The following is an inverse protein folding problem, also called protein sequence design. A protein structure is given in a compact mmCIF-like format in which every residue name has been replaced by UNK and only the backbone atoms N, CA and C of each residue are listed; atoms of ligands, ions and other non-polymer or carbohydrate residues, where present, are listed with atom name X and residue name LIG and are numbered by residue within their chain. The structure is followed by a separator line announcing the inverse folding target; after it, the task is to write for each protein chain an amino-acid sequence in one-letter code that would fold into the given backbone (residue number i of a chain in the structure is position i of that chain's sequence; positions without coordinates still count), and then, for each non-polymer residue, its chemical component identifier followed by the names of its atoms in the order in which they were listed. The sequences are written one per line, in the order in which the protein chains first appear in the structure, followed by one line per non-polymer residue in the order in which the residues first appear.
data_IF_367527128680
#
_entry.id   IF_367527128680
#
_cell.length_a   1.000
_cell.length_b   1.000
_cell.length_c   1.000
_cell.angle_alpha   90.00
_cell.angle_beta   90.00
_cell.angle_gamma   90.00
#
_symmetry.space_group_name_H-M   'P 1'
#
loop_
_entity.id
_entity.type
_entity.pdbx_description
1 polymer ?
#
# COMPACT_ATOMS: atom_id res chain seq x y z
N UNK A 1 77.28 18.03 -3.06
CA UNK A 1 77.63 16.51 -3.75
C UNK A 1 76.17 16.07 -4.32
N UNK A 2 77.07 15.85 -5.78
CA UNK A 2 76.37 15.54 -6.94
C UNK A 2 74.68 15.75 -7.19
N UNK A 3 74.19 16.17 -8.09
CA UNK A 3 73.32 15.61 -8.81
C UNK A 3 72.61 14.76 -9.48
N UNK A 4 71.79 14.60 -10.14
CA UNK A 4 71.44 14.88 -11.29
C UNK A 4 70.11 14.83 -11.95
N UNK A 5 69.11 15.92 -12.56
CA UNK A 5 68.51 15.70 -13.69
C UNK A 5 66.82 14.61 -14.01
N UNK A 6 66.08 15.07 -14.80
CA UNK A 6 65.39 15.92 -15.40
C UNK A 6 64.41 15.53 -15.85
N UNK A 7 63.58 16.51 -16.53
CA UNK A 7 63.57 17.17 -17.79
C UNK A 7 61.74 17.79 -18.00
N UNK A 8 61.68 18.98 -18.27
CA UNK A 8 60.01 20.07 -18.58
C UNK A 8 60.51 19.10 -19.95
N UNK A 9 59.31 19.67 -21.28
CA UNK A 9 57.76 20.54 -21.11
C UNK A 9 56.21 19.47 -22.12
N UNK A 10 55.79 20.28 -22.14
CA UNK A 10 55.34 20.87 -22.99
C UNK A 10 53.51 20.39 -23.46
N UNK A 11 52.43 21.21 -23.55
CA UNK A 11 51.11 21.16 -24.56
C UNK A 11 50.62 19.94 -25.03
N UNK A 12 49.26 20.56 -24.90
CA UNK A 12 48.07 20.26 -26.15
C UNK A 12 46.77 20.44 -25.74
N UNK A 13 45.80 21.18 -25.89
CA UNK A 13 44.65 21.32 -26.06
C UNK A 13 44.71 21.00 -27.88
N UNK A 14 43.26 20.86 -28.42
CA UNK A 14 41.91 20.68 -28.43
C UNK A 14 41.18 19.38 -29.24
N UNK A 15 40.21 19.07 -28.66
CA UNK A 15 39.20 18.36 -29.83
C UNK A 15 39.19 16.88 -29.83
N UNK A 16 37.86 16.15 -29.73
CA UNK A 16 37.00 15.99 -30.78
C UNK A 16 35.61 15.02 -30.40
N UNK A 17 34.90 15.42 -30.71
CA UNK A 17 33.56 14.29 -30.69
C UNK A 17 33.60 12.63 -30.17
N UNK A 18 33.01 12.12 -29.96
CA UNK A 18 31.95 11.09 -30.20
C UNK A 18 30.47 10.44 -29.73
N UNK A 19 29.71 10.39 -30.69
CA UNK A 19 28.99 10.18 -30.11
C UNK A 19 28.67 8.06 -29.66
N UNK A 20 28.18 7.45 -29.05
CA UNK A 20 27.52 5.92 -29.06
C UNK A 20 26.81 5.84 -27.64
N UNK A 21 25.93 5.54 -27.07
CA UNK A 21 25.07 4.14 -27.62
C UNK A 21 25.35 3.18 -26.04
N UNK A 22 24.75 3.25 -24.87
CA UNK A 22 25.51 2.49 -23.94
C UNK A 22 24.04 1.17 -23.97
N UNK A 23 24.14 0.23 -24.70
CA UNK A 23 23.08 -0.79 -25.10
C UNK A 23 23.78 -1.92 -23.95
N UNK A 24 22.70 -2.23 -23.37
CA UNK A 24 22.26 -3.33 -22.41
C UNK A 24 22.44 -4.81 -23.02
N UNK A 25 22.57 -5.80 -22.11
CA UNK A 25 23.19 -6.72 -23.96
C UNK A 25 22.07 -7.97 -23.91
N UNK A 26 22.16 -8.37 -24.78
CA UNK A 26 21.81 -9.87 -25.45
C UNK A 26 22.07 -10.99 -24.30
N UNK A 27 20.70 -11.48 -24.15
CA UNK A 27 20.99 -12.95 -23.95
C UNK A 27 20.52 -13.73 -24.55
N UNK A 28 21.40 -14.93 -25.05
CA UNK A 28 21.13 -15.84 -26.34
C UNK A 28 20.31 -16.80 -26.78
N UNK A 29 19.83 -17.18 -27.88
CA UNK A 29 18.64 -18.09 -28.28
C UNK A 29 19.20 -19.27 -27.73
N UNK A 30 18.24 -20.16 -26.99
CA UNK A 30 18.06 -21.93 -27.00
C UNK A 30 17.07 -22.13 -27.58
N UNK A 31 17.16 -22.70 -28.95
CA UNK A 31 16.25 -23.27 -29.56
C UNK A 31 16.09 -24.82 -29.18
N UNK A 32 14.48 -25.39 -28.70
CA UNK A 32 14.14 -26.78 -29.90
C UNK A 32 13.09 -26.92 -29.21
N UNK A 33 11.63 -26.97 -30.51
CA UNK A 33 10.65 -27.57 -30.37
C UNK A 33 9.56 -27.77 -29.41
N UNK A 34 8.36 -27.59 -29.86
CA UNK A 34 7.09 -28.54 -30.73
C UNK A 34 6.17 -27.83 -30.95
N UNK A 35 5.42 -27.75 -32.05
CA UNK A 35 4.42 -27.36 -32.68
C UNK A 35 3.23 -27.41 -31.58
N UNK A 36 2.51 -26.23 -31.48
CA UNK A 36 0.93 -26.07 -31.05
C UNK A 36 0.28 -25.10 -31.88
N UNK A 37 -0.97 -25.50 -32.93
CA UNK A 37 -1.53 -24.50 -33.50
C UNK A 37 -1.46 -23.02 -33.38
N UNK A 38 -1.46 -22.21 -34.08
CA UNK A 38 -1.15 -20.92 -34.02
C UNK A 38 -2.95 -20.52 -35.05
N UNK A 39 -3.53 -20.25 -34.10
CA UNK A 39 -5.17 -19.86 -34.55
C UNK A 39 -4.83 -18.22 -34.50
N UNK A 40 -5.18 -17.62 -36.04
CA UNK A 40 -5.13 -16.52 -36.43
C UNK A 40 -5.55 -15.64 -36.10
N UNK A 41 -4.46 -14.47 -35.55
CA UNK A 41 -5.06 -13.36 -34.54
C UNK A 41 -5.64 -11.84 -35.37
N UNK A 42 -6.36 -11.92 -34.57
CA UNK A 42 -7.10 -10.66 -35.49
C UNK A 42 -6.26 -9.26 -34.79
N UNK A 43 -5.88 -8.82 -35.59
CA UNK A 43 -4.71 -7.89 -35.60
C UNK A 43 -5.71 -6.53 -35.25
N UNK A 44 -6.70 -6.23 -34.39
CA UNK A 44 -7.59 -4.68 -34.56
C UNK A 44 -7.64 -4.58 -32.97
N UNK A 45 -7.85 -5.59 -31.80
CA UNK A 45 -8.24 -5.00 -30.64
C UNK A 45 -7.11 -4.69 -29.41
N UNK A 46 -6.32 -5.10 -29.87
CA UNK A 46 -5.00 -4.90 -28.85
C UNK A 46 -4.03 -3.00 -28.85
N UNK A 47 -4.47 -2.61 -29.65
CA UNK A 47 -4.02 -1.56 -29.78
C UNK A 47 -4.73 -0.61 -29.09
N UNK A 48 -5.58 -0.31 -28.79
CA UNK A 48 -6.96 0.74 -27.69
C UNK A 48 -6.68 0.43 -26.53
N UNK A 49 -6.47 -0.88 -26.33
CA UNK A 49 -5.98 -1.13 -24.56
C UNK A 49 -4.86 -0.83 -23.96
N UNK A 50 -3.87 -1.02 -24.69
CA UNK A 50 -2.35 -1.08 -25.08
C UNK A 50 -2.35 0.59 -24.70
N UNK A 51 -3.18 1.23 -26.06
CA UNK A 51 -2.88 2.89 -25.35
C UNK A 51 -3.65 3.35 -24.22
N UNK A 52 -4.24 2.91 -23.52
CA UNK A 52 -5.41 3.23 -21.97
C UNK A 52 -4.28 2.48 -20.77
N UNK A 53 -4.19 1.57 -21.47
CA UNK A 53 -3.48 0.42 -19.75
C UNK A 53 -1.99 0.37 -19.76
N UNK A 54 -1.25 0.61 -20.82
CA UNK A 54 0.29 -0.04 -20.71
C UNK A 54 0.46 -1.36 -20.56
N UNK A 55 -0.48 -2.15 -20.85
CA UNK A 55 -0.34 -3.07 -20.49
C UNK A 55 -1.15 -4.07 -21.86
N UNK A 56 -0.59 -5.52 -22.17
CA UNK A 56 -1.56 -6.05 -23.01
C UNK A 56 -2.64 -7.55 -22.33
N UNK A 57 -3.90 -7.54 -23.08
CA UNK A 57 -4.63 -8.19 -22.79
C UNK A 57 -4.15 -9.89 -22.62
N UNK A 58 -3.27 -10.17 -23.44
CA UNK A 58 -2.65 -11.30 -24.22
C UNK A 58 -1.56 -11.73 -22.75
N UNK A 59 -0.92 -10.85 -21.68
CA UNK A 59 -0.55 -11.36 -21.07
C UNK A 59 -1.16 -11.24 -20.01
N UNK A 60 -2.27 -11.69 -19.64
CA UNK A 60 -3.23 -11.88 -18.64
C UNK A 60 -3.93 -13.63 -18.97
N UNK A 61 -3.23 -14.18 -20.12
CA UNK A 61 -3.52 -15.39 -20.44
C UNK A 61 -2.59 -16.69 -20.25
N UNK A 62 -1.57 -16.30 -19.97
CA UNK A 62 -0.41 -17.07 -19.50
C UNK A 62 0.21 -16.68 -17.50
N UNK A 63 0.35 -17.38 -17.16
CA UNK A 63 0.38 -17.26 -15.80
C UNK A 63 1.81 -17.06 -15.47
N UNK A 64 2.71 -17.30 -16.08
CA UNK A 64 4.10 -16.44 -16.14
C UNK A 64 4.33 -14.96 -16.62
N UNK A 65 3.62 -14.47 -17.18
CA UNK A 65 3.06 -13.32 -17.68
C UNK A 65 2.57 -12.52 -16.90
N UNK A 66 1.16 -13.08 -16.20
CA UNK A 66 0.71 -12.52 -15.31
C UNK A 66 1.29 -12.38 -13.98
N UNK A 67 1.99 -13.28 -13.47
CA UNK A 67 2.74 -12.96 -12.79
C UNK A 67 4.45 -11.53 -12.66
N UNK A 68 4.65 -11.99 -13.75
CA UNK A 68 5.50 -10.59 -14.34
C UNK A 68 4.70 -9.58 -14.29
N UNK A 69 3.56 -9.12 -14.78
CA UNK A 69 2.54 -7.84 -15.03
C UNK A 69 2.22 -7.51 -12.89
N UNK A 70 2.43 -8.17 -12.30
CA UNK A 70 2.09 -8.25 -11.22
C UNK A 70 3.41 -7.86 -10.19
N UNK A 71 3.82 -8.42 -10.35
CA UNK A 71 5.32 -8.28 -9.83
C UNK A 71 6.35 -6.87 -10.58
N UNK A 72 5.57 -6.00 -11.70
CA UNK A 72 5.88 -4.75 -11.87
C UNK A 72 5.85 -4.19 -10.90
N UNK A 73 7.32 -3.23 -10.27
CA UNK A 73 7.33 -1.89 -10.01
C UNK A 73 5.94 -1.09 -10.16
N UNK A 74 5.57 -0.27 -9.20
CA UNK A 74 4.51 0.29 -9.60
C UNK A 74 4.68 1.31 -8.89
N UNK A 75 4.37 2.80 -9.20
CA UNK A 75 4.70 4.07 -8.27
C UNK A 75 3.99 3.61 -6.84
N UNK A 76 4.70 4.14 -6.01
CA UNK A 76 4.96 4.21 -4.54
C UNK A 76 3.53 5.34 -4.14
N UNK A 77 3.27 6.46 -5.33
CA UNK A 77 1.36 7.10 -4.83
C UNK A 77 1.00 6.97 -5.07
N UNK A 78 0.21 5.46 -5.11
CA UNK A 78 -0.97 4.66 -5.49
C UNK A 78 -1.37 4.45 -3.58
N UNK A 79 -0.38 3.94 -3.44
CA UNK A 79 -0.74 3.62 -2.09
C UNK A 79 -0.62 4.57 -0.65
N UNK A 80 -0.29 5.96 -1.25
CA UNK A 80 -0.40 7.31 0.04
C UNK A 80 -1.26 7.96 -0.66
N UNK A 81 -2.12 7.74 -1.79
CA UNK A 81 -3.49 7.83 -2.17
C UNK A 81 -4.58 7.21 -1.27
N UNK A 82 -4.58 5.83 -1.34
CA UNK A 82 -5.07 4.90 -0.85
C UNK A 82 -5.13 4.92 0.83
N UNK A 83 -3.92 5.59 1.09
CA UNK A 83 -3.33 6.02 2.73
C UNK A 83 -4.32 7.18 3.59
N UNK A 84 -4.82 7.88 2.25
CA UNK A 84 -4.90 9.47 2.45
C UNK A 84 -6.71 8.94 2.86
N UNK A 85 -7.27 8.48 1.55
CA UNK A 85 -8.97 8.26 1.61
C UNK A 85 -9.45 7.39 2.52
N UNK A 86 -8.01 6.27 3.09
CA UNK A 86 -8.44 5.09 3.78
C UNK A 86 -8.69 6.09 5.23
N UNK A 87 -7.47 7.00 5.76
CA UNK A 87 -7.57 7.80 6.88
C UNK A 87 -8.60 8.85 6.94
N UNK A 88 -9.01 9.19 5.80
CA UNK A 88 -10.80 9.98 5.90
C UNK A 88 -11.71 9.38 6.14
N UNK A 89 -11.75 8.58 5.38
CA UNK A 89 -13.00 7.33 5.23
C UNK A 89 -12.91 6.58 7.11
N UNK A 90 -12.03 6.49 7.96
CA UNK A 90 -11.96 5.92 8.88
C UNK A 90 -12.36 6.86 9.59
N UNK A 91 -11.86 8.07 9.82
CA UNK A 91 -12.49 9.29 10.87
C UNK A 91 -13.59 9.52 10.89
N UNK A 92 -14.60 9.17 9.38
CA UNK A 92 -15.78 9.48 9.44
C UNK A 92 -16.88 8.36 9.70
N UNK A 93 -16.26 7.59 9.41
CA UNK A 93 -16.75 6.01 9.88
C UNK A 93 -16.60 5.58 11.83
N UNK A 94 -15.90 6.20 12.19
CA UNK A 94 -15.79 6.17 13.31
C UNK A 94 -16.95 7.09 14.37
N UNK A 95 -17.39 8.68 13.38
CA UNK A 95 -17.90 9.33 14.18
C UNK A 95 -19.62 8.82 13.89
N UNK A 96 -19.72 8.61 12.34
CA UNK A 96 -21.20 8.48 12.14
C UNK A 96 -21.67 6.56 12.35
N UNK A 97 -20.53 5.91 11.78
CA UNK A 97 -21.56 4.28 11.81
C UNK A 97 -21.08 3.65 13.64
N UNK A 98 -20.05 3.97 14.19
CA UNK A 98 -19.00 3.62 15.11
C UNK A 98 -20.45 4.40 16.39
N UNK A 99 -20.81 5.17 15.91
CA UNK A 99 -21.65 5.89 17.04
C UNK A 99 -20.92 6.86 17.93
N UNK A 100 -19.43 7.44 17.87
CA UNK A 100 -18.81 8.54 18.44
C UNK A 100 -19.59 9.22 19.13
N UNK A 101 -20.61 9.89 18.22
CA UNK A 101 -21.12 11.25 18.02
C UNK A 101 -22.62 10.30 19.48
N UNK A 102 -22.87 9.29 19.63
CA UNK A 102 -24.15 8.81 20.33
C UNK A 102 -23.30 8.35 21.53
N UNK A 103 -22.30 8.20 21.70
CA UNK A 103 -21.25 7.39 22.32
C UNK A 103 -22.24 7.14 24.02
N UNK A 104 -22.57 8.50 24.62
CA UNK A 104 -23.30 8.43 25.49
C UNK A 104 -24.49 7.73 25.52
N UNK A 105 -25.17 7.71 24.52
CA UNK A 105 -26.84 6.92 24.49
C UNK A 105 -26.27 5.18 24.73
N UNK A 106 -25.23 4.98 23.85
CA UNK A 106 -24.71 3.82 23.39
C UNK A 106 -23.93 3.10 24.80
N UNK A 107 -23.17 3.74 25.76
CA UNK A 107 -21.78 3.17 26.36
C UNK A 107 -22.77 3.57 27.98
N UNK A 108 -23.44 4.09 28.16
CA UNK A 108 -24.02 5.25 29.12
C UNK A 108 -25.36 4.15 29.81
N UNK A 109 -26.14 3.71 28.85
CA UNK A 109 -27.36 2.83 28.99
C UNK A 109 -27.23 1.57 29.46
N UNK A 110 -27.49 0.60 30.86
CA UNK A 110 -27.45 -0.25 30.85
C UNK A 110 -27.99 -1.43 30.29
N UNK A 111 -29.40 -0.67 29.64
CA UNK A 111 -30.29 -1.64 29.06
C UNK A 111 -30.44 -2.20 27.42
N UNK A 112 -29.49 -2.00 27.02
CA UNK A 112 -28.59 -2.33 26.00
C UNK A 112 -28.08 -4.17 26.13
N UNK A 113 -29.12 -4.65 25.19
CA UNK A 113 -28.05 -5.86 25.26
C UNK A 113 -27.18 -6.52 24.95
N UNK A 114 -25.92 -6.30 24.96
CA UNK A 114 -24.64 -6.68 24.56
C UNK A 114 -24.46 -8.17 24.74
N UNK A 115 -23.51 -8.43 23.29
CA UNK A 115 -23.19 -9.70 23.77
C UNK A 115 -21.60 -9.55 23.12
N UNK A 116 -20.88 -9.55 23.93
CA UNK A 116 -19.05 -9.65 23.95
C UNK A 116 -18.98 -10.57 23.46
N UNK A 117 -17.47 -9.98 22.11
CA UNK A 117 -17.45 -11.83 21.92
C UNK A 117 -16.44 -13.03 22.85
N UNK A 118 -15.86 -12.36 23.70
CA UNK A 118 -15.09 -12.70 25.12
C UNK A 118 -15.74 -12.43 26.27
N UNK A 119 -15.93 -13.17 26.87
CA UNK A 119 -16.63 -12.93 28.72
C UNK A 119 -15.86 -12.27 29.32
N UNK A 120 -14.14 -12.15 29.08
CA UNK A 120 -13.00 -10.98 29.75
C UNK A 120 -13.49 -9.58 29.02
N UNK A 121 -14.09 -9.60 27.99
CA UNK A 121 -13.80 -8.34 27.43
C UNK A 121 -15.20 -7.13 27.81
N UNK A 122 -15.01 -7.16 29.02
CA UNK A 122 -16.15 -5.56 29.18
C UNK A 122 -15.66 -4.00 28.58
N UNK A 123 -17.13 -3.69 28.36
CA UNK A 123 -16.78 -1.97 27.88
C UNK A 123 -16.23 -1.61 29.23
N UNK A 124 -15.26 -0.38 29.12
CA UNK A 124 -14.72 0.33 29.94
C UNK A 124 -15.89 1.38 30.71
N UNK A 125 -15.25 1.77 31.94
CA UNK A 125 -16.14 3.23 31.75
C UNK A 125 -16.56 4.44 31.13
N UNK A 126 -17.39 4.69 30.53
CA UNK A 126 -17.72 5.47 29.59
C UNK A 126 -16.98 6.36 29.05
N UNK A 127 -15.97 7.19 30.40
CA UNK A 127 -15.07 8.21 30.48
C UNK A 127 -13.89 7.93 29.39
N UNK A 128 -13.61 6.16 29.97
CA UNK A 128 -12.59 5.80 29.21
C UNK A 128 -12.75 5.30 27.72
N UNK A 129 -14.09 4.68 27.75
CA UNK A 129 -14.19 5.03 26.22
C UNK A 129 -14.55 5.73 25.21
N UNK A 130 -14.44 6.98 25.48
CA UNK A 130 -13.94 8.49 24.65
C UNK A 130 -12.82 8.42 24.40
N UNK A 131 -11.97 8.55 26.27
CA UNK A 131 -10.11 8.34 25.14
C UNK A 131 -9.86 7.14 24.34
N UNK A 132 -10.63 5.97 24.20
CA UNK A 132 -10.44 4.84 23.13
C UNK A 132 -10.59 5.32 22.37
N UNK A 133 -11.71 6.40 21.94
CA UNK A 133 -11.94 6.97 20.49
C UNK A 133 -11.33 7.79 20.04
N UNK A 134 -10.64 8.81 21.07
CA UNK A 134 -10.02 10.05 20.42
C UNK A 134 -8.25 9.37 20.22
N UNK A 135 -7.81 7.86 20.24
CA UNK A 135 -6.65 7.59 20.39
C UNK A 135 -7.14 6.87 19.27
N UNK A 136 -8.46 6.16 18.81
CA UNK A 136 -8.72 5.75 17.39
C UNK A 136 -8.71 6.89 16.31
N UNK A 137 -9.56 7.99 16.39
CA UNK A 137 -9.09 9.03 15.77
C UNK A 137 -8.09 9.52 15.36
N UNK A 138 -7.02 9.91 16.52
CA UNK A 138 -6.11 10.32 15.92
C UNK A 138 -5.26 9.19 15.38
N UNK A 139 -5.22 8.09 15.92
CA UNK A 139 -4.71 7.05 15.22
C UNK A 139 -4.74 7.03 13.45
N UNK A 140 -5.73 7.03 13.45
CA UNK A 140 -6.60 6.76 11.81
C UNK A 140 -5.95 8.30 11.34
N UNK A 141 -6.34 10.04 11.70
CA UNK A 141 -5.22 10.98 11.55
C UNK A 141 -3.93 11.05 11.18
N UNK A 142 -2.85 10.34 12.27
CA UNK A 142 -2.00 9.98 12.14
C UNK A 142 -1.31 9.20 10.79
N UNK A 143 -2.24 7.94 10.56
CA UNK A 143 -2.30 7.13 9.35
C UNK A 143 -2.46 7.75 8.14
N UNK A 144 -3.43 9.12 7.89
CA UNK A 144 -4.03 9.63 6.78
C UNK A 144 -2.64 10.87 6.49
N UNK A 145 -2.32 11.18 7.52
CA UNK A 145 -0.81 11.95 7.25
C UNK A 145 0.25 11.49 7.61
N UNK A 146 0.56 10.47 7.18
CA UNK A 146 1.81 9.68 7.38
C UNK A 146 2.84 9.44 8.24
N UNK A 147 2.49 10.49 9.75
CA UNK A 147 3.10 10.51 10.82
C UNK A 147 3.69 9.35 11.73
N UNK A 148 4.54 8.93 12.05
CA UNK A 148 4.83 7.77 12.45
C UNK A 148 4.66 6.70 12.10
N UNK A 149 4.42 6.13 11.07
CA UNK A 149 3.40 5.09 10.35
C UNK A 149 3.16 3.87 11.35
N UNK A 150 4.10 3.32 11.46
CA UNK A 150 4.08 2.28 12.52
C UNK A 150 3.28 2.36 13.97
N UNK A 151 3.22 3.55 14.76
CA UNK A 151 3.12 3.95 15.57
C UNK A 151 1.39 3.76 15.11
N UNK A 152 0.82 4.75 14.61
CA UNK A 152 -0.30 5.20 14.15
C UNK A 152 -1.07 4.28 13.68
N UNK A 153 -0.71 3.39 12.67
CA UNK A 153 -1.36 2.32 12.29
C UNK A 153 -1.62 1.24 13.40
N UNK A 154 -0.57 0.83 14.36
CA UNK A 154 -0.97 -0.15 15.34
C UNK A 154 -1.57 0.46 16.18
N UNK A 155 -1.75 1.73 16.80
CA UNK A 155 -2.82 2.42 17.70
C UNK A 155 -4.09 2.22 17.37
N UNK A 156 -4.28 2.81 15.99
CA UNK A 156 -5.50 2.61 15.09
C UNK A 156 -5.89 0.85 15.42
N UNK A 157 -5.01 0.63 14.80
CA UNK A 157 -5.71 -1.32 14.53
C UNK A 157 -6.12 -1.95 16.28
N UNK A 158 -5.45 -1.69 16.82
CA UNK A 158 -5.42 -2.27 18.56
C UNK A 158 -6.50 -1.49 19.08
N UNK A 159 -6.97 -0.30 18.90
CA UNK A 159 -8.32 0.48 19.40
C UNK A 159 -9.48 0.14 18.39
N UNK A 160 -9.27 -0.36 17.28
CA UNK A 160 -10.11 -0.66 16.43
C UNK A 160 -10.59 -1.89 16.62
N UNK A 161 -9.89 -3.35 16.97
CA UNK A 161 -10.19 -4.40 17.25
C UNK A 161 -10.83 -4.72 18.20
N UNK A 162 -10.53 -3.76 19.84
CA UNK A 162 -10.66 -3.92 21.16
C UNK A 162 -12.54 -3.10 20.89
N UNK A 163 -12.57 -2.27 20.14
CA UNK A 163 -14.01 -2.29 20.01
C UNK A 163 -14.71 -2.76 19.09
N UNK A 164 -13.89 -3.81 18.26
CA UNK A 164 -15.12 -4.37 17.09
C UNK A 164 -15.00 -5.53 18.00
N UNK A 165 -14.61 -5.86 19.03
CA UNK A 165 -14.60 -7.19 19.69
C UNK A 165 -16.04 -7.15 21.16
N UNK A 166 -16.06 -5.88 21.09
CA UNK A 166 -16.82 -5.67 22.93
C UNK A 166 -18.40 -5.89 22.28
N UNK A 167 -18.55 -5.31 21.04
CA UNK A 167 -19.89 -5.68 20.22
C UNK A 167 -19.94 -6.31 18.84
N UNK A 168 -20.80 -8.30 18.69
CA UNK A 168 -20.99 -8.50 17.93
C UNK A 168 -22.13 -8.37 17.04
N UNK A 169 -22.65 -7.07 17.70
CA UNK A 169 -24.54 -6.68 16.97
C UNK A 169 -23.79 -6.02 15.63
N UNK A 170 -22.72 -5.23 16.18
CA UNK A 170 -22.50 -3.99 15.01
C UNK A 170 -21.48 -4.79 14.16
N UNK A 171 -21.68 -6.12 13.71
CA UNK A 171 -20.34 -6.83 12.68
C UNK A 171 -20.77 -6.71 11.52
N UNK A 172 -20.69 -5.81 10.79
CA UNK A 172 -20.84 -5.61 9.35
C UNK A 172 -19.84 -6.14 8.07
N UNK A 173 -20.01 -6.76 6.97
CA UNK A 173 -19.58 -6.78 5.75
C UNK A 173 -18.43 -5.66 5.86
N UNK A 174 -18.32 -4.16 6.05
CA UNK A 174 -17.85 -3.53 5.62
C UNK A 174 -16.76 -2.78 7.04
N UNK A 175 -17.12 -3.55 8.30
CA UNK A 175 -16.29 -3.41 9.37
C UNK A 175 -15.00 -4.54 9.15
N UNK A 176 -15.64 -5.69 8.46
CA UNK A 176 -14.25 -6.39 8.38
C UNK A 176 -13.55 -5.95 7.42
N UNK A 177 -13.43 -5.46 6.08
CA UNK A 177 -12.70 -5.05 5.05
C UNK A 177 -12.19 -3.85 5.76
N UNK A 178 -12.44 -2.72 6.97
CA UNK A 178 -11.70 -2.14 6.77
C UNK A 178 -10.34 -2.92 8.46
N UNK A 179 -11.08 -2.95 9.04
CA UNK A 179 -10.01 -3.79 9.77
C UNK A 179 -9.20 -4.83 9.14
N UNK A 180 -9.28 -5.40 7.96
CA UNK A 180 -7.88 -6.26 7.21
C UNK A 180 -7.06 -4.96 6.42
N UNK A 181 -8.08 -3.89 5.78
CA UNK A 181 -7.04 -2.78 4.86
C UNK A 181 -6.17 -2.16 6.16
N UNK A 182 -6.64 -1.91 7.37
CA UNK A 182 -5.99 -1.33 8.44
C UNK A 182 -4.85 -2.43 8.45
N UNK A 183 -4.93 -3.74 8.64
CA UNK A 183 -3.45 -4.67 9.36
C UNK A 183 -2.95 -4.11 7.66
N UNK A 184 -3.16 -4.58 6.62
CA UNK A 184 -2.28 -4.06 5.21
C UNK A 184 -2.27 -3.13 5.50
N UNK A 185 -2.46 -2.08 5.63
CA UNK A 185 -1.54 -0.48 5.95
C UNK A 185 -0.65 -0.48 7.56
N UNK A 186 -1.01 -1.51 8.07
CA UNK A 186 -0.22 -1.88 9.10
C UNK A 186 1.15 -2.37 8.80
N UNK A 187 1.33 -3.45 8.19
CA UNK A 187 2.09 -4.44 7.79
C UNK A 187 2.99 -3.51 6.56
N UNK A 188 2.31 -2.80 5.45
CA UNK A 188 2.86 -1.86 4.67
C UNK A 188 3.73 -0.96 5.42
N UNK A 189 5.49 -1.40 5.26
CA UNK A 189 6.05 0.14 5.36
C UNK A 189 6.27 0.87 4.38
N UNK A 190 5.24 2.04 4.52
CA UNK A 190 5.18 3.08 4.06
C UNK A 190 5.77 4.23 4.49
N UNK A 191 6.92 3.72 5.55
CA UNK A 191 7.93 4.55 5.83
C UNK A 191 9.10 4.49 5.11
N UNK A 192 9.24 3.88 3.81
CA UNK A 192 10.74 3.11 3.22
C UNK A 192 10.09 4.05 1.92
N UNK A 193 10.62 5.02 1.38
CA UNK A 193 10.79 5.59 0.37
C UNK A 193 12.10 5.39 0.00
#
# INVERSE_FOLDING_TARGET
MQRHKGQSPSKFSPETSDKSVDSVPACEDGASDSGDSVKEDRPGQDDCFHQMFGFQIQDLSSWDRFVRLLCRPTDPASIGTLRVFFGLLMTLDIVQERGLAAADSWWGSDEQCRFPLFHFLRPLPLQWMYVVYLVMISGAIGVMLGFQMRLSSLAFLATYWYVFFLDKTAWNNHSYLFGILAFLLAISDANRY
#
